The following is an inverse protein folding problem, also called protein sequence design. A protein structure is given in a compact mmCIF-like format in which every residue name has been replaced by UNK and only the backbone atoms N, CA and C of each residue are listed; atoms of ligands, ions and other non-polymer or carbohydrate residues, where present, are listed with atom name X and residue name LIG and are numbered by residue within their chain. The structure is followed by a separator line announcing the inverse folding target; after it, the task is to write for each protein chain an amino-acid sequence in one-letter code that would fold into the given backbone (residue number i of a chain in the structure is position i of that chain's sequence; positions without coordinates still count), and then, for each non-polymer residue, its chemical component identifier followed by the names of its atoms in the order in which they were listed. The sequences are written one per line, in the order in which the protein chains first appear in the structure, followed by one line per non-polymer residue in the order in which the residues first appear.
data_IF_082186344207
#
_entry.id   IF_082186344207
#
_cell.length_a   1.000
_cell.length_b   1.000
_cell.length_c   1.000
_cell.angle_alpha   90.00
_cell.angle_beta   90.00
_cell.angle_gamma   90.00
#
_symmetry.space_group_name_H-M   'P 1'
#
loop_
_entity.id
_entity.type
_entity.pdbx_description
1 polymer ?
#
# COMPACT_ATOMS: atom_id res chain seq x y z
N UNK A 1 -50.51 25.85 -39.68
CA UNK A 1 -49.06 25.06 -39.96
C UNK A 1 -48.51 24.70 -39.19
N UNK A 2 -49.01 23.85 -38.14
CA UNK A 2 -48.33 22.99 -37.05
C UNK A 2 -47.12 22.89 -37.14
N UNK A 3 -46.42 23.93 -35.69
CA UNK A 3 -44.80 24.07 -35.76
C UNK A 3 -44.10 22.38 -35.52
N UNK A 4 -43.05 22.00 -36.47
CA UNK A 4 -42.98 20.64 -36.38
C UNK A 4 -41.18 20.66 -35.51
N UNK A 5 -40.81 21.84 -34.98
CA UNK A 5 -40.04 21.87 -34.44
C UNK A 5 -39.76 21.44 -33.27
N UNK A 6 -40.93 21.68 -32.47
CA UNK A 6 -41.14 21.17 -30.94
C UNK A 6 -40.51 19.73 -30.43
N UNK A 7 -41.53 19.20 -31.44
CA UNK A 7 -41.44 17.47 -31.17
C UNK A 7 -40.17 17.13 -31.53
N UNK A 8 -39.88 17.42 -32.72
CA UNK A 8 -38.14 17.08 -33.26
C UNK A 8 -37.19 17.49 -31.83
N UNK A 9 -37.30 18.71 -31.27
CA UNK A 9 -36.49 18.81 -30.17
C UNK A 9 -36.63 17.74 -29.02
N UNK A 10 -37.32 18.36 -28.73
CA UNK A 10 -38.46 16.78 -27.75
C UNK A 10 -37.53 15.33 -27.73
N UNK A 11 -37.50 14.95 -28.97
CA UNK A 11 -37.10 13.84 -29.44
C UNK A 11 -35.52 14.02 -29.81
N UNK A 12 -35.23 14.65 -29.94
CA UNK A 12 -33.25 14.64 -29.94
C UNK A 12 -32.88 15.21 -28.54
N UNK A 13 -34.04 15.68 -27.27
CA UNK A 13 -33.54 15.60 -25.98
C UNK A 13 -33.65 13.90 -25.21
N UNK A 14 -34.55 13.36 -25.83
CA UNK A 14 -34.86 12.18 -25.44
C UNK A 14 -33.75 11.10 -25.92
N UNK A 15 -32.80 11.19 -27.06
CA UNK A 15 -31.41 10.28 -27.10
C UNK A 15 -30.69 10.71 -26.78
N UNK A 16 -30.52 11.72 -25.86
CA UNK A 16 -29.26 12.15 -24.97
C UNK A 16 -29.76 11.67 -23.51
N UNK A 17 -30.76 11.02 -22.80
CA UNK A 17 -31.19 10.07 -22.10
C UNK A 17 -30.91 8.60 -21.88
N UNK A 18 -29.99 8.22 -22.61
CA UNK A 18 -29.48 6.85 -22.30
C UNK A 18 -28.40 6.71 -21.52
N UNK A 19 -28.50 7.26 -20.02
CA UNK A 19 -28.04 7.07 -19.02
C UNK A 19 -28.04 4.94 -19.00
N UNK A 20 -26.62 4.72 -19.76
CA UNK A 20 -26.17 3.38 -19.43
C UNK A 20 -25.71 3.20 -18.23
N UNK A 21 -26.62 2.78 -17.42
CA UNK A 21 -26.30 1.99 -16.20
C UNK A 21 -25.00 0.93 -16.53
N UNK A 22 -24.05 1.64 -17.08
CA UNK A 22 -23.16 0.85 -16.95
C UNK A 22 -22.05 -0.17 -15.42
N UNK A 23 -22.69 -1.35 -15.65
CA UNK A 23 -22.31 -1.90 -14.04
C UNK A 23 -20.80 -2.20 -14.50
N UNK A 24 -19.90 -1.78 -13.05
CA UNK A 24 -18.87 -2.15 -12.95
C UNK A 24 -18.43 -3.71 -12.79
N UNK A 25 -17.75 -3.82 -13.56
CA UNK A 25 -17.47 -5.65 -13.36
C UNK A 25 -16.32 -5.72 -13.76
N UNK A 26 -15.63 -6.34 -12.25
CA UNK A 26 -13.93 -5.95 -12.51
C UNK A 26 -13.29 -7.02 -13.62
N UNK A 27 -14.26 -8.07 -13.92
CA UNK A 27 -13.20 -9.11 -14.82
C UNK A 27 -13.86 -8.62 -16.43
N UNK A 28 -14.23 -7.65 -16.61
CA UNK A 28 -15.01 -6.74 -18.18
C UNK A 28 -14.01 -5.81 -18.00
N UNK A 29 -13.27 -5.67 -17.20
CA UNK A 29 -12.53 -4.13 -17.00
C UNK A 29 -11.14 -4.68 -17.84
N UNK A 30 -10.92 -3.42 -18.50
CA UNK A 30 -9.11 -3.99 -19.42
C UNK A 30 -8.47 -3.65 -19.04
N UNK A 31 -7.11 -4.23 -18.63
CA UNK A 31 -6.24 -4.67 -17.82
C UNK A 31 -5.26 -2.96 -17.32
N UNK A 32 -5.80 -2.13 -18.21
CA UNK A 32 -4.93 -0.52 -18.25
C UNK A 32 -6.11 0.07 -16.97
N UNK A 33 -6.79 -0.38 -16.63
CA UNK A 33 -8.33 0.51 -16.33
C UNK A 33 -7.95 -0.68 -14.70
N UNK A 34 -8.26 -1.33 -14.61
CA UNK A 34 -8.12 -2.64 -13.64
C UNK A 34 -7.88 -2.06 -12.13
N UNK A 35 -6.58 -2.47 -12.35
CA UNK A 35 -6.10 -1.38 -10.74
C UNK A 35 -6.83 0.26 -10.24
N UNK A 36 -6.92 -0.16 -9.17
CA UNK A 36 -7.81 1.38 -8.28
C UNK A 36 -9.11 1.40 -8.75
N UNK A 37 -9.92 0.26 -9.60
CA UNK A 37 -11.27 0.51 -9.91
C UNK A 37 -11.95 -0.64 -8.58
N UNK A 38 -13.26 0.01 -8.28
CA UNK A 38 -14.30 -0.83 -7.69
C UNK A 38 -15.47 -1.22 -8.71
N UNK A 39 -15.54 -2.31 -8.59
CA UNK A 39 -16.99 -2.59 -8.88
C UNK A 39 -18.35 -2.36 -8.56
N UNK A 40 -19.43 -2.55 -9.33
CA UNK A 40 -20.72 -2.21 -8.91
C UNK A 40 -21.25 -2.74 -7.37
N UNK A 41 -20.65 -4.43 -7.00
CA UNK A 41 -20.84 -4.95 -5.63
C UNK A 41 -20.16 -4.16 -4.73
N UNK A 42 -19.23 -3.12 -4.94
CA UNK A 42 -18.39 -2.21 -3.34
C UNK A 42 -17.00 -2.93 -3.58
N UNK A 43 -16.90 -3.99 -4.23
CA UNK A 43 -15.50 -4.96 -3.68
C UNK A 43 -14.23 -4.40 -5.16
N UNK A 44 -12.97 -4.46 -4.54
CA UNK A 44 -11.84 -3.45 -4.95
C UNK A 44 -11.51 -4.56 -6.08
N UNK A 45 -11.19 -3.98 -7.40
CA UNK A 45 -10.82 -4.61 -8.51
C UNK A 45 -8.89 -4.94 -8.66
N UNK A 46 -8.60 -5.98 -9.08
CA UNK A 46 -7.02 -6.24 -8.43
C UNK A 46 -6.70 -6.87 -10.16
N UNK A 47 -5.46 -6.75 -10.33
CA UNK A 47 -4.86 -6.92 -11.41
C UNK A 47 -3.84 -8.79 -11.00
N UNK A 48 -4.17 -9.11 -12.02
CA UNK A 48 -3.19 -10.39 -11.79
C UNK A 48 -2.72 -11.43 -12.61
N UNK A 49 -1.40 -12.24 -12.50
CA UNK A 49 -0.61 -12.38 -14.06
C UNK A 49 -1.30 -13.95 -13.72
N UNK A 50 -1.48 -14.46 -14.99
CA UNK A 50 -1.41 -15.73 -15.80
C UNK A 50 -0.29 -16.01 -16.52
N UNK A 51 -0.57 -17.01 -16.64
CA UNK A 51 0.62 -17.62 -17.76
C UNK A 51 -0.57 -18.61 -18.89
N UNK A 52 0.12 -17.60 -20.30
CA UNK A 52 -1.09 -18.30 -20.90
C UNK A 52 -0.39 -19.67 -21.90
N UNK A 53 -1.13 -19.99 -22.96
CA UNK A 53 -0.34 -21.43 -23.60
C UNK A 53 0.84 -21.44 -23.99
N UNK A 54 1.37 -20.64 -24.59
CA UNK A 54 3.00 -20.40 -24.32
C UNK A 54 3.72 -20.34 -23.56
N UNK A 55 3.46 -19.97 -22.11
CA UNK A 55 4.22 -19.66 -20.90
C UNK A 55 4.59 -18.03 -21.21
N UNK A 56 3.20 -17.38 -21.95
CA UNK A 56 3.77 -15.65 -21.54
C UNK A 56 2.86 -15.13 -20.41
N UNK A 57 3.16 -14.30 -20.66
CA UNK A 57 2.92 -13.35 -19.08
C UNK A 57 0.96 -12.54 -19.72
N UNK A 58 0.10 -12.83 -19.20
CA UNK A 58 -1.48 -12.25 -19.32
C UNK A 58 -1.88 -11.89 -18.44
N UNK A 59 -2.14 -10.37 -18.26
CA UNK A 59 -2.82 -10.07 -17.05
C UNK A 59 -4.60 -10.10 -17.18
N UNK A 60 -4.83 -10.58 -16.00
CA UNK A 60 -6.30 -10.33 -16.09
C UNK A 60 -6.80 -9.41 -14.54
N UNK A 61 -7.53 -9.02 -14.75
CA UNK A 61 -8.82 -8.23 -14.09
C UNK A 61 -9.61 -9.12 -13.18
N UNK A 62 -9.66 -9.08 -11.60
CA UNK A 62 -10.69 -10.10 -10.88
C UNK A 62 -11.11 -8.94 -9.71
N UNK A 63 -12.57 -9.61 -9.49
CA UNK A 63 -12.74 -8.92 -7.90
C UNK A 63 -12.09 -9.39 -6.78
N UNK A 64 -11.76 -8.78 -6.24
CA UNK A 64 -11.33 -8.78 -4.78
C UNK A 64 -11.99 -8.96 -3.43
N UNK A 65 -12.13 -10.02 -2.23
CA UNK A 65 -13.11 -9.96 -1.36
C UNK A 65 -12.69 -8.89 -0.27
N UNK A 66 -12.31 -7.91 -1.01
CA UNK A 66 -11.84 -6.63 0.20
C UNK A 66 -13.23 -5.35 -0.17
N UNK A 67 -14.18 -5.94 0.43
CA UNK A 67 -15.21 -4.28 0.46
C UNK A 67 -14.90 -2.98 0.60
N UNK A 68 -15.17 -2.26 -0.15
CA UNK A 68 -15.00 -1.09 0.50
C UNK A 68 -16.50 -0.29 0.37
N UNK A 69 -16.40 0.57 2.01
CA UNK A 69 -17.29 1.02 2.70
C UNK A 69 -18.57 1.76 2.05
N UNK A 70 -17.54 2.77 1.40
CA UNK A 70 -18.63 4.12 1.06
C UNK A 70 -18.14 4.49 -0.68
N UNK A 71 -17.52 3.74 -1.65
CA UNK A 71 -17.37 3.67 -2.91
C UNK A 71 -17.74 2.20 -3.30
N UNK A 72 -18.42 2.43 -4.82
CA UNK A 72 -19.09 1.65 -5.41
C UNK A 72 -19.12 2.15 -6.97
N UNK A 73 -18.82 1.47 -8.28
CA UNK A 73 -18.77 1.86 -9.46
C UNK A 73 -17.81 3.24 -9.81
N UNK A 74 -16.43 3.33 -9.33
CA UNK A 74 -15.54 4.31 -9.41
C UNK A 74 -14.43 3.36 -10.11
N UNK A 75 -14.01 3.89 -10.92
CA UNK A 75 -12.42 3.80 -11.82
C UNK A 75 -11.84 5.48 -11.21
N UNK A 76 -10.47 5.14 -10.73
CA UNK A 76 -9.51 6.42 -10.66
C UNK A 76 -9.24 6.84 -11.88
N UNK A 77 -8.94 7.98 -11.71
CA UNK A 77 -8.71 8.42 -13.04
C UNK A 77 -6.35 8.43 -13.47
N UNK A 78 -6.60 8.52 -14.68
CA UNK A 78 -4.63 8.75 -14.80
C UNK A 78 -4.10 9.78 -13.81
N UNK A 79 -4.87 10.80 -13.57
CA UNK A 79 -3.96 12.08 -12.53
C UNK A 79 -4.12 11.50 -11.21
N UNK A 80 -4.85 10.66 -10.76
CA UNK A 80 -4.91 10.23 -9.65
C UNK A 80 -3.96 8.94 -9.35
N UNK A 81 -3.66 8.34 -10.23
CA UNK A 81 -2.61 7.30 -10.25
C UNK A 81 -1.39 7.92 -10.29
N UNK A 82 -0.98 8.90 -11.38
CA UNK A 82 0.49 9.77 -11.38
C UNK A 82 0.72 10.28 -10.32
N UNK A 83 -0.26 11.47 -9.37
CA UNK A 83 -0.28 11.77 -8.72
C UNK A 83 -0.01 11.29 -7.16
N UNK A 84 -0.55 9.98 -6.90
CA UNK A 84 -0.26 8.96 -5.82
C UNK A 84 1.00 8.17 -6.01
N UNK A 85 1.43 8.17 -7.43
CA UNK A 85 2.46 7.60 -7.70
C UNK A 85 2.53 5.95 -7.47
N UNK A 86 1.60 5.73 -7.84
CA UNK A 86 1.08 4.00 -7.64
C UNK A 86 1.02 3.91 -10.16
N UNK A 87 1.31 2.68 -10.39
CA UNK A 87 1.00 2.17 -11.94
C UNK A 87 -0.14 1.28 -12.15
N UNK A 88 -0.66 1.50 -13.02
CA UNK A 88 -2.09 0.96 -13.39
C UNK A 88 -1.76 -0.85 -13.61
N UNK A 89 -0.45 -0.56 -13.59
CA UNK A 89 -0.14 -2.74 -14.23
C UNK A 89 0.37 -2.99 -13.03
N UNK A 90 0.14 -2.03 -11.91
CA UNK A 90 0.48 -3.28 -10.37
C UNK A 90 -0.15 -3.95 -9.90
N UNK A 91 0.44 -5.28 -9.40
CA UNK A 91 0.16 -6.85 -9.82
C UNK A 91 0.53 -6.52 -8.03
N UNK A 92 -0.45 -7.11 -7.11
CA UNK A 92 0.20 -7.72 -5.93
C UNK A 92 0.04 -6.18 -4.98
N UNK A 93 -0.72 -5.31 -4.57
CA UNK A 93 -0.75 -4.34 -3.98
C UNK A 93 -0.28 -4.42 -2.48
N UNK A 94 0.84 -4.25 -1.76
CA UNK A 94 1.46 -4.60 -0.48
C UNK A 94 1.47 -3.06 0.23
N UNK A 95 1.67 -3.47 1.48
CA UNK A 95 2.09 -2.63 2.55
C UNK A 95 3.41 -2.03 2.43
N UNK A 96 4.22 -3.00 2.04
CA UNK A 96 5.45 -2.64 1.49
C UNK A 96 5.64 -1.20 0.66
N UNK A 97 5.57 -0.72 -0.23
CA UNK A 97 5.29 0.59 -0.96
C UNK A 97 5.56 1.56 -0.12
N UNK A 98 4.84 1.40 1.32
CA UNK A 98 4.77 2.47 2.37
C UNK A 98 6.00 2.81 3.08
N UNK A 99 7.29 1.61 2.84
CA UNK A 99 8.59 1.76 3.00
C UNK A 99 9.30 2.84 2.48
N UNK A 100 8.61 2.89 0.86
CA UNK A 100 9.07 3.42 -0.11
C UNK A 100 9.14 5.39 0.05
N UNK A 101 10.04 6.03 0.18
CA UNK A 101 9.95 7.34 0.84
C UNK A 101 9.59 7.93 -0.29
N UNK A 102 9.68 7.48 -1.63
CA UNK A 102 9.04 8.61 -2.72
C UNK A 102 7.88 8.45 -3.13
N UNK A 103 7.45 7.30 -2.92
CA UNK A 103 5.87 6.46 -3.06
C UNK A 103 5.10 7.57 -1.73
N UNK A 104 5.54 6.80 -0.75
CA UNK A 104 4.99 7.91 0.62
C UNK A 104 5.07 9.40 0.74
N UNK A 105 5.99 9.92 -0.32
CA UNK A 105 6.05 11.37 -0.21
C UNK A 105 4.71 11.54 -1.21
N UNK A 106 4.62 10.74 -2.36
CA UNK A 106 3.53 10.99 -3.31
C UNK A 106 2.04 10.80 -3.05
N UNK A 107 1.98 9.76 -2.06
CA UNK A 107 0.68 9.51 -1.61
C UNK A 107 0.39 10.44 -0.31
N UNK A 108 1.47 10.92 0.27
CA UNK A 108 0.83 12.02 1.46
C UNK A 108 0.76 13.68 1.41
N UNK A 109 1.26 13.82 -0.69
CA UNK A 109 0.76 15.18 -1.41
C UNK A 109 -0.39 15.28 -1.56
N UNK A 110 -1.03 16.60 -1.30
CA UNK A 110 -2.15 17.15 -1.47
C UNK A 110 -2.69 16.79 -2.60
N UNK A 111 -2.44 16.27 -4.01
CA UNK A 111 -2.65 16.26 -5.22
C UNK A 111 -3.42 14.58 -5.18
N UNK A 112 -2.87 13.91 -4.13
CA UNK A 112 -3.18 12.49 -3.74
C UNK A 112 -4.02 12.33 -2.95
N UNK A 113 -3.55 12.67 -2.15
CA UNK A 113 -4.68 12.68 -0.34
C UNK A 113 -5.75 13.32 -0.30
N UNK A 114 -5.90 14.66 -1.01
CA UNK A 114 -7.18 15.46 -0.81
C UNK A 114 -8.17 14.83 -2.33
N UNK A 115 -7.32 14.19 -3.67
CA UNK A 115 -8.43 14.22 -4.70
C UNK A 115 -8.60 12.59 -5.05
N UNK A 116 -7.63 11.51 -4.32
CA UNK A 116 -7.78 10.65 -4.99
C UNK A 116 -8.50 9.48 -4.22
N UNK A 117 -9.65 9.22 -3.56
CA UNK A 117 -9.87 8.87 -2.29
C UNK A 117 -10.16 7.46 -2.28
N UNK A 118 -10.11 6.93 -2.97
CA UNK A 118 -9.93 5.09 -3.71
C UNK A 118 -8.65 4.71 -2.86
N UNK A 119 -7.54 5.45 -3.46
CA UNK A 119 -6.04 4.46 -3.78
C UNK A 119 -5.57 5.57 -2.21
N UNK A 120 -6.24 6.51 -1.89
CA UNK A 120 -5.45 6.83 -0.11
C UNK A 120 -6.46 5.71 0.96
N UNK A 121 -7.87 5.48 0.61
CA UNK A 121 -8.94 4.61 1.37
C UNK A 121 -7.78 3.15 1.33
N UNK A 122 -7.42 2.86 0.17
CA UNK A 122 -6.86 1.64 -0.55
C UNK A 122 -5.07 1.57 1.04
N UNK A 123 -4.78 2.06 0.40
CA UNK A 123 -2.91 2.57 1.17
C UNK A 123 -3.13 2.89 3.22
N UNK A 124 -4.33 3.27 3.13
CA UNK A 124 -5.25 3.99 4.46
C UNK A 124 -5.16 2.31 5.67
N UNK A 125 -6.22 1.61 4.82
CA UNK A 125 -6.34 0.54 5.43
C UNK A 125 -5.29 -0.41 5.17
N UNK A 126 -4.31 -0.57 4.19
CA UNK A 126 -3.02 -1.57 4.15
C UNK A 126 -1.87 -1.26 5.48
N UNK A 127 -1.86 0.44 5.81
CA UNK A 127 -1.02 0.89 6.94
C UNK A 127 -1.85 0.43 8.44
N UNK A 128 -3.22 0.64 8.34
CA UNK A 128 -3.98 -0.03 9.71
C UNK A 128 -3.51 -1.10 9.71
N UNK A 129 -3.21 -2.36 8.89
CA UNK A 129 -3.08 -3.80 8.78
C UNK A 129 -1.68 -4.08 9.62
N UNK A 130 -0.85 -3.26 8.64
CA UNK A 130 0.68 -2.60 9.75
C UNK A 130 0.46 -2.18 10.91
N UNK A 131 -0.67 -2.07 11.85
CA UNK A 131 -0.64 -1.07 13.15
C UNK A 131 -0.36 0.50 13.16
N UNK A 132 0.02 1.01 11.51
CA UNK A 132 -0.14 2.34 11.21
C UNK A 132 -0.78 3.55 10.69
N UNK A 133 -0.90 4.54 11.29
CA UNK A 133 -1.91 5.58 11.45
C UNK A 133 -1.60 6.37 10.03
N UNK A 134 -1.74 6.22 9.06
CA UNK A 134 -1.50 6.89 7.38
C UNK A 134 -1.24 8.67 7.77
N UNK A 135 -2.27 9.32 8.48
CA UNK A 135 -2.77 10.30 8.67
C UNK A 135 -1.57 11.24 9.15
N UNK A 136 -1.41 10.42 10.71
CA UNK A 136 -0.14 10.61 11.37
C UNK A 136 1.56 10.40 10.59
N UNK A 137 1.60 9.22 9.86
CA UNK A 137 2.81 9.35 8.98
C UNK A 137 3.00 10.43 7.97
N UNK A 138 1.66 10.96 7.16
CA UNK A 138 2.02 11.96 6.16
C UNK A 138 2.07 13.46 7.13
N UNK A 139 1.91 13.07 8.12
CA UNK A 139 2.31 14.36 9.01
C UNK A 139 4.12 14.46 9.55
N UNK A 140 4.17 13.65 10.15
CA UNK A 140 5.58 12.94 10.30
C UNK A 140 6.61 13.81 9.19
N UNK A 141 6.54 12.99 8.18
CA UNK A 141 6.86 13.16 6.70
C UNK A 141 6.37 14.74 6.20
N UNK A 142 6.00 15.70 6.87
CA UNK A 142 5.81 16.81 6.29
C UNK A 142 6.58 17.90 7.03
N UNK A 143 6.98 17.38 8.53
CA UNK A 143 7.83 17.79 9.47
C UNK A 143 9.00 17.50 8.80
N UNK A 144 9.32 16.25 9.06
CA UNK A 144 11.20 15.64 9.01
C UNK A 144 10.97 14.28 7.89
N UNK A 145 10.61 14.27 6.91
CA UNK A 145 10.70 13.39 5.93
C UNK A 145 11.77 12.45 5.96
N UNK A 146 13.37 12.76 6.50
CA UNK A 146 14.39 11.90 6.49
C UNK A 146 13.99 11.06 7.47
N UNK A 147 13.93 11.59 8.52
CA UNK A 147 13.64 11.17 10.15
C UNK A 147 12.73 10.14 10.32
N UNK A 148 11.66 10.89 9.64
CA UNK A 148 10.31 9.93 10.18
C UNK A 148 10.35 8.63 9.21
N UNK A 149 10.63 8.74 7.89
CA UNK A 149 10.88 7.05 7.00
C UNK A 149 11.89 6.42 8.21
N UNK A 150 12.72 6.75 8.55
CA UNK A 150 14.16 6.40 9.41
C UNK A 150 13.35 5.36 10.50
N UNK A 151 12.53 6.05 11.26
CA UNK A 151 12.03 5.40 12.22
C UNK A 151 10.44 4.37 11.69
N UNK A 152 10.05 5.19 10.52
CA UNK A 152 8.95 3.95 10.31
C UNK A 152 9.43 2.39 9.55
N UNK A 153 10.77 2.46 8.72
CA UNK A 153 11.90 1.78 8.41
C UNK A 153 12.28 0.30 9.88
N UNK A 154 12.50 1.42 10.86
CA UNK A 154 12.95 0.53 12.00
C UNK A 154 11.97 -0.25 12.72
N UNK A 155 10.90 0.61 12.55
CA UNK A 155 9.85 0.08 13.08
C UNK A 155 8.74 -1.19 12.34
N UNK A 156 8.82 -1.41 11.51
CA UNK A 156 8.40 -2.19 10.62
C UNK A 156 9.06 -3.39 10.42
N UNK A 157 10.08 -3.17 10.87
CA UNK A 157 11.48 -4.14 11.36
C UNK A 157 11.26 -5.28 12.24
N UNK A 158 10.67 -4.76 13.47
CA UNK A 158 10.74 -5.54 14.59
C UNK A 158 9.16 -6.14 14.42
N UNK A 159 9.17 -7.90 14.24
CA UNK A 159 8.02 -8.20 14.40
C UNK A 159 7.79 -8.25 15.86
N UNK A 160 6.84 -7.67 16.35
CA UNK A 160 6.23 -7.63 18.13
C UNK A 160 5.86 -8.81 18.16
N UNK A 161 7.17 -9.85 18.58
CA UNK A 161 6.76 -11.11 19.62
C UNK A 161 5.52 -10.57 20.64
N UNK A 162 5.21 -11.40 21.13
CA UNK A 162 4.25 -11.21 22.31
C UNK A 162 4.92 -10.99 23.74
N UNK A 163 4.87 -9.77 23.71
CA UNK A 163 5.24 -8.76 25.52
C UNK A 163 5.07 -9.88 26.02
N UNK A 164 5.72 -9.75 27.11
CA UNK A 164 5.34 -10.20 28.46
C UNK A 164 4.40 -9.63 29.35
N UNK A 165 3.04 -10.51 29.27
CA UNK A 165 2.02 -9.31 30.19
C UNK A 165 2.64 -9.23 31.24
N UNK A 166 2.73 -7.85 32.19
CA UNK A 166 2.57 -7.96 33.71
C UNK A 166 2.20 -8.94 34.54
N UNK A 167 3.07 -9.77 35.39
CA UNK A 167 2.47 -10.71 36.63
C UNK A 167 3.05 -10.07 37.45
N UNK A 168 2.77 -9.60 37.93
CA UNK A 168 2.94 -9.09 39.92
C UNK A 168 4.16 -10.16 40.49
N UNK A 169 5.45 -9.30 40.75
CA UNK A 169 5.72 -9.32 41.96
C UNK A 169 5.76 -10.70 43.00
N UNK A 170 6.93 -11.79 43.24
CA UNK A 170 6.87 -12.19 44.41
C UNK A 170 8.85 -12.31 44.65
N UNK A 171 8.97 -11.65 45.68
CA UNK A 171 10.63 -11.98 46.40
C UNK A 171 11.05 -12.95 46.70
N UNK A 172 11.80 -13.99 47.25
CA UNK A 172 13.03 -13.38 47.18
C UNK A 172 14.04 -14.79 47.31
N UNK A 173 15.28 -15.20 46.75
CA UNK A 173 16.39 -15.37 47.91
C UNK A 173 17.74 -15.26 46.96
N UNK A 174 18.78 -14.44 47.37
CA UNK A 174 19.98 -15.22 46.79
C UNK A 174 20.55 -16.33 47.75
N UNK A 175 21.97 -16.72 47.39
CA UNK A 175 23.12 -17.28 47.48
C UNK A 175 24.25 -16.49 46.67
N UNK A 176 25.00 -15.54 46.87
CA UNK A 176 26.79 -15.01 47.25
C UNK A 176 27.56 -15.54 46.02
N UNK A 177 28.50 -14.51 45.59
CA UNK A 177 29.63 -14.33 44.76
C UNK A 177 31.05 -15.22 45.33
N UNK A 178 31.69 -15.78 44.68
CA UNK A 178 33.18 -15.49 45.02
C UNK A 178 33.74 -16.53 44.06
N UNK A 179 35.14 -16.72 43.36
CA UNK A 179 35.94 -15.50 43.04
C UNK A 179 36.85 -15.15 42.40
N UNK A 180 37.07 -14.30 41.60
CA UNK A 180 38.66 -14.04 40.46
C UNK A 180 39.76 -14.53 41.35
N UNK A 181 40.65 -15.35 39.93
CA UNK A 181 41.98 -15.73 39.98
C UNK A 181 42.75 -14.58 38.91
N UNK A 182 43.29 -13.80 39.00
CA UNK A 182 44.42 -12.83 38.73
C UNK A 182 45.79 -13.50 38.26
N UNK A 183 46.42 -13.76 37.11
CA UNK A 183 47.72 -13.54 37.18
C UNK A 183 47.93 -14.11 35.56
N UNK A 184 48.72 -12.65 34.60
CA UNK A 184 50.32 -13.02 33.85
C UNK A 184 49.87 -13.24 32.49
N UNK A 185 49.41 -11.93 31.55
CA UNK A 185 51.16 -11.19 31.09
C UNK A 185 51.28 -12.36 30.18
N UNK A 186 50.94 -12.10 28.69
CA UNK A 186 52.49 -11.83 27.55
C UNK A 186 52.07 -11.49 26.65
N UNK A 187 52.63 -10.17 26.11
CA UNK A 187 52.65 -9.72 24.39
C UNK A 187 53.49 -11.01 23.80
N UNK A 188 53.10 -10.99 22.25
CA UNK A 188 53.25 -10.46 21.27
C UNK A 188 53.12 -10.40 20.37
N UNK A 189 53.65 -9.66 19.37
CA UNK A 189 53.08 -9.34 18.14
C UNK A 189 54.00 -10.47 16.85
N UNK A 190 53.25 -10.93 16.03
CA UNK A 190 53.99 -11.24 14.67
C UNK A 190 53.63 -11.00 13.20
N UNK A 191 54.01 -9.88 12.96
CA UNK A 191 53.55 -9.63 11.69
C UNK A 191 54.77 -10.92 10.31
N UNK A 192 54.59 -11.34 8.80
CA UNK A 192 54.88 -11.48 8.17
C UNK A 192 54.86 -13.00 7.59
N UNK A 193 55.19 -13.12 6.20
CA UNK A 193 55.34 -13.85 5.12
C UNK A 193 54.36 -15.23 4.77
N UNK A 194 54.66 -15.42 4.04
CA UNK A 194 54.51 -15.83 2.26
C UNK A 194 53.91 -15.88 1.34
N UNK A 195 53.79 -15.53 -0.05
CA UNK A 195 53.77 -16.31 -1.18
C UNK A 195 54.07 -17.81 -1.09
N UNK A 196 53.82 -17.79 -2.50
CA UNK A 196 53.90 -19.01 -3.59
C UNK A 196 52.02 -20.06 -4.23
N UNK A 197 52.30 -19.51 -5.47
CA UNK A 197 53.08 -19.30 -6.80
C UNK A 197 51.50 -19.58 -7.79
#
# INVERSE_FOLDING_TARGET
MASFKLPFFLFISSLFLHASLAEVVCEDLPPDVCAFSISSSGKRCLLETTLDKNDEVEYQCRTSEVMVERMAEHIESDECVSACGVDRNDVGISSDALLEPEFTNKLCSPACSHNCPNIVDLFFNLAAGEGVFLPELCEALRINPRRSMAEFISSSGEAFGPGPSEAELFEEEAPAPAPAIESESESDSDSDSDSLE
#
